data_IF_781949778481
#
_entry.id   IF_781949778481
#
_cell.length_a   1.000
_cell.length_b   1.000
_cell.length_c   1.000
_cell.angle_alpha   90.00
_cell.angle_beta   90.00
_cell.angle_gamma   90.00
#
_symmetry.space_group_name_H-M   'P 1'
#
loop_
_entity.id
_entity.type
_entity.pdbx_description
1 polymer ?
#
# COMPACT_ATOMS: atom_id res chain seq x y z
N UNK A 1 -4.67 9.44 18.97
CA UNK A 1 -3.19 9.03 19.45
C UNK A 1 -3.72 9.79 20.74
N UNK A 2 -4.68 10.73 21.24
CA UNK A 2 -4.73 11.49 21.93
C UNK A 2 -5.16 10.68 23.12
N UNK A 3 -6.55 10.15 22.49
CA UNK A 3 -7.96 9.22 22.71
C UNK A 3 -7.26 8.04 23.37
N UNK A 4 -6.54 7.78 23.50
CA UNK A 4 -5.97 6.23 23.39
C UNK A 4 -5.29 6.33 24.88
N UNK A 5 -5.64 4.54 25.36
CA UNK A 5 -4.71 4.15 26.59
C UNK A 5 -3.27 4.10 26.34
N UNK A 6 -2.60 4.15 28.17
CA UNK A 6 -1.00 4.23 27.34
C UNK A 6 -1.06 2.76 27.10
N UNK A 7 0.29 2.02 25.94
CA UNK A 7 0.49 0.59 25.77
C UNK A 7 -0.88 -0.12 24.63
N UNK A 8 -1.70 1.01 24.45
CA UNK A 8 -2.66 0.22 23.58
C UNK A 8 -1.97 0.32 21.84
N UNK A 9 -2.85 -0.56 21.43
CA UNK A 9 -2.23 -1.17 19.77
C UNK A 9 -3.47 -0.08 19.07
N UNK A 10 -2.11 -0.26 17.85
CA UNK A 10 -3.16 0.48 16.59
C UNK A 10 -2.27 -0.73 15.83
N UNK A 11 -3.87 -1.18 14.57
CA UNK A 11 -3.18 -1.37 12.94
C UNK A 11 -4.35 0.04 12.08
N UNK A 12 -3.49 -0.11 11.33
CA UNK A 12 -3.93 0.65 10.40
C UNK A 12 -3.34 0.69 8.80
N UNK A 13 -4.05 0.82 7.81
CA UNK A 13 -3.87 0.02 6.42
C UNK A 13 -4.04 1.61 5.67
N UNK A 14 -3.00 1.80 4.45
CA UNK A 14 -3.01 3.15 3.82
C UNK A 14 -2.48 2.49 2.46
N UNK A 15 -3.15 3.18 1.30
CA UNK A 15 -2.84 2.99 -0.14
C UNK A 15 -1.45 3.22 -0.31
N UNK A 16 -0.76 2.69 -1.09
CA UNK A 16 0.35 3.51 -1.45
C UNK A 16 0.29 3.53 -3.57
N UNK A 17 0.37 2.80 -3.94
CA UNK A 17 0.37 2.36 -5.43
C UNK A 17 -0.88 2.18 -5.99
N UNK A 18 -2.26 1.54 -4.60
CA UNK A 18 -3.22 1.30 -5.56
C UNK A 18 -3.60 2.47 -6.03
N UNK A 19 -4.64 1.99 -7.74
CA UNK A 19 -5.33 2.75 -7.84
C UNK A 19 -6.72 3.21 -7.35
N UNK A 20 -7.20 4.56 -7.79
CA UNK A 20 -8.36 5.27 -7.08
C UNK A 20 -9.50 4.15 -6.69
N UNK A 21 -9.46 3.73 -5.16
CA UNK A 21 -10.60 2.48 -4.83
C UNK A 21 -11.93 3.15 -4.16
N UNK A 22 -11.67 4.29 -3.45
CA UNK A 22 -12.66 4.82 -2.69
C UNK A 22 -13.60 5.61 -3.16
N UNK A 23 -13.45 6.37 -4.60
CA UNK A 23 -13.85 6.90 -5.33
C UNK A 23 -13.56 8.68 -4.84
N UNK A 24 -15.01 9.46 -4.72
CA UNK A 24 -14.16 10.78 -4.13
C UNK A 24 -14.30 10.78 -2.70
N UNK A 25 -13.93 9.75 -2.07
CA UNK A 25 -13.80 9.62 -1.15
C UNK A 25 -11.90 9.55 -0.99
N UNK A 26 -10.92 9.23 -1.83
CA UNK A 26 -10.06 8.36 -1.78
C UNK A 26 -8.74 10.05 -2.21
N UNK A 27 -8.61 10.29 -0.74
CA UNK A 27 -7.81 11.74 -1.10
C UNK A 27 -6.23 11.75 -0.92
N UNK A 28 -5.95 10.39 -0.12
CA UNK A 28 -4.45 10.08 0.02
C UNK A 28 -3.22 9.01 -0.11
N UNK A 29 -2.39 9.28 -0.48
CA UNK A 29 -1.79 7.99 -0.95
C UNK A 29 -0.30 8.27 0.30
N UNK A 30 0.33 7.31 0.57
CA UNK A 30 1.39 6.87 1.32
C UNK A 30 2.33 6.33 1.18
N UNK A 31 3.77 6.69 1.03
CA UNK A 31 4.78 6.17 0.69
C UNK A 31 5.15 5.23 2.08
N UNK A 32 6.09 4.14 2.06
CA UNK A 32 6.12 3.64 3.20
C UNK A 32 6.63 4.39 4.09
N UNK A 33 7.66 5.44 3.98
CA UNK A 33 8.51 6.46 5.21
C UNK A 33 7.01 7.47 5.54
N UNK A 34 6.32 7.46 4.74
CA UNK A 34 5.52 8.50 4.82
C UNK A 34 3.77 8.04 5.56
N UNK A 35 3.66 6.72 5.65
CA UNK A 35 2.62 5.92 6.88
C UNK A 35 3.79 5.64 7.99
N UNK A 36 4.59 4.88 8.14
CA UNK A 36 5.69 5.16 9.48
C UNK A 36 5.57 6.55 9.85
N UNK A 37 5.91 7.87 9.21
CA UNK A 37 5.56 9.29 9.99
C UNK A 37 4.13 9.27 10.33
N UNK A 38 3.03 8.93 9.73
CA UNK A 38 1.81 8.99 10.42
C UNK A 38 1.19 8.45 12.11
N UNK A 39 2.74 7.30 11.85
CA UNK A 39 2.54 6.50 13.19
C UNK A 39 3.96 6.84 14.19
N UNK A 40 3.91 7.88 13.80
CA UNK A 40 5.41 8.13 14.50
C UNK A 40 5.35 8.21 16.01
N UNK A 41 4.43 8.66 16.78
CA UNK A 41 4.00 8.39 18.20
C UNK A 41 3.81 7.20 18.49
N UNK A 42 3.91 6.12 18.01
CA UNK A 42 3.83 4.83 18.07
C UNK A 42 5.33 3.98 18.17
N UNK A 43 5.45 2.87 18.80
CA UNK A 43 6.46 2.44 19.21
C UNK A 43 5.92 1.35 17.85
N UNK A 44 7.05 0.97 16.59
CA UNK A 44 6.43 -0.52 15.67
C UNK A 44 6.77 -1.37 16.23
N UNK A 45 5.75 -2.37 16.31
CA UNK A 45 5.75 -3.87 16.21
C UNK A 45 5.78 -4.27 15.00
N UNK A 46 5.48 -4.38 13.67
CA UNK A 46 5.49 -4.68 12.67
C UNK A 46 4.93 -3.62 11.79
N UNK A 47 5.57 -2.94 10.17
CA UNK A 47 5.61 -2.27 8.84
C UNK A 47 5.85 -2.65 7.77
N UNK A 48 4.99 -3.24 7.23
CA UNK A 48 5.41 -4.14 5.69
C UNK A 48 4.36 -3.85 4.61
N UNK A 49 4.48 -4.22 3.33
CA UNK A 49 3.69 -4.44 2.04
C UNK A 49 2.35 -4.97 2.99
N UNK A 50 1.15 -4.64 2.06
CA UNK A 50 0.15 -5.58 2.78
C UNK A 50 0.15 -6.73 1.07
N UNK A 51 0.18 -6.01 -0.02
CA UNK A 51 0.41 -6.26 -1.29
C UNK A 51 1.27 -6.15 -2.04
N UNK A 52 2.17 -6.88 -2.98
CA UNK A 52 3.04 -6.35 -3.32
C UNK A 52 2.97 -5.85 -4.79
N UNK A 53 4.12 -5.70 -5.85
CA UNK A 53 4.28 -5.16 -7.29
C UNK A 53 3.59 -6.05 -7.89
N UNK A 54 3.49 -7.09 -7.57
CA UNK A 54 2.50 -8.13 -8.66
C UNK A 54 1.13 -7.65 -8.80
N UNK A 55 0.59 -7.60 -8.01
CA UNK A 55 -0.99 -6.97 -7.32
C UNK A 55 -1.16 -5.71 -7.77
N UNK A 56 -0.13 -4.86 -7.81
CA UNK A 56 -0.07 -3.01 -8.31
C UNK A 56 0.14 -3.33 -9.85
N UNK A 57 0.87 -4.49 -10.50
CA UNK A 57 1.35 -4.67 -11.78
C UNK A 57 -0.45 -4.86 -12.46
N UNK A 58 -0.67 -6.04 -11.79
CA UNK A 58 -2.11 -6.61 -12.75
C UNK A 58 -3.42 -5.60 -12.48
N UNK A 59 -3.57 -4.45 -11.44
CA UNK A 59 -4.25 -3.68 -11.41
C UNK A 59 -4.30 -2.41 -11.85
N UNK A 60 -2.54 -2.05 -12.38
CA UNK A 60 -2.59 -0.68 -13.55
C UNK A 60 -2.58 -1.50 -14.44
N UNK A 61 -2.15 -2.73 -15.05
CA UNK A 61 -2.87 -2.84 -16.59
C UNK A 61 -4.32 -3.43 -16.79
N UNK A 62 -5.46 -3.48 -16.03
CA UNK A 62 -6.71 -3.62 -15.52
C UNK A 62 -7.27 -2.69 -15.77
N UNK A 63 -6.48 -0.77 -15.38
CA UNK A 63 -6.77 0.18 -15.60
C UNK A 63 -6.34 0.68 -16.64
N UNK A 64 -5.76 0.13 -17.36
CA UNK A 64 -5.25 0.93 -18.66
C UNK A 64 -5.87 0.47 -19.53
N UNK A 65 -6.14 -1.54 -19.84
CA UNK A 65 -6.61 -1.66 -20.90
C UNK A 65 -8.22 -1.17 -20.52
N UNK A 66 -9.43 -1.03 -19.57
CA UNK A 66 -10.19 -0.56 -19.34
C UNK A 66 -10.63 1.31 -19.92
N UNK A 67 -9.37 1.94 -19.79
CA UNK A 67 -9.22 3.18 -20.13
C UNK A 67 -9.29 3.70 -21.80
N UNK A 68 -9.54 2.36 -22.52
CA UNK A 68 -9.78 2.38 -24.11
C UNK A 68 -11.22 2.66 -24.44
N UNK A 69 -12.03 2.46 -23.62
CA UNK A 69 -13.37 3.09 -23.91
C UNK A 69 -14.24 3.37 -22.15
N UNK A 70 -14.79 4.33 -23.11
CA UNK A 70 -16.49 4.77 -21.70
C UNK A 70 -17.88 4.35 -22.23
N UNK A 71 -17.60 2.75 -22.83
CA UNK A 71 -18.99 2.24 -22.95
C UNK A 71 -19.14 1.29 -21.98
N UNK A 72 -20.28 1.35 -21.27
CA UNK A 72 -20.38 0.13 -20.50
C UNK A 72 -20.12 -1.40 -20.25
N UNK A 73 -20.79 -1.48 -21.62
CA UNK A 73 -20.76 -2.71 -21.88
C UNK A 73 -18.62 -3.33 -22.52
N UNK A 74 -18.47 -2.27 -23.61
CA UNK A 74 -17.18 -2.37 -24.05
C UNK A 74 -15.76 -2.38 -22.25
N UNK A 75 -16.11 -1.57 -21.85
CA UNK A 75 -15.00 -1.55 -20.31
C UNK A 75 -15.50 -3.32 -19.53
N UNK A 76 -16.84 -3.75 -19.60
CA UNK A 76 -16.65 -5.28 -19.08
C UNK A 76 -16.09 -6.14 -19.54
N UNK A 77 -15.77 -6.17 -21.13
CA UNK A 77 -15.15 -7.00 -21.39
C UNK A 77 -13.90 -6.78 -21.51
N UNK A 78 -13.64 -5.50 -21.92
CA UNK A 78 -11.81 -5.16 -21.75
C UNK A 78 -11.23 -5.72 -20.08
N UNK A 79 -12.47 -5.54 -18.97
CA UNK A 79 -11.92 -6.04 -17.67
C UNK A 79 -12.13 -7.28 -17.97
N UNK A 80 -12.74 -8.17 -18.31
CA UNK A 80 -12.69 -9.55 -18.09
C UNK A 80 -11.40 -9.91 -18.93
N UNK A 81 -11.32 -9.31 -20.01
CA UNK A 81 -10.04 -9.54 -20.99
C UNK A 81 -8.74 -9.60 -19.80
N UNK A 82 -8.72 -8.06 -19.23
CA UNK A 82 -7.49 -7.78 -19.03
C UNK A 82 -7.29 -8.72 -17.58
N UNK A 83 -8.14 -9.15 -17.03
CA UNK A 83 -8.95 -10.14 -15.83
C UNK A 83 -7.56 -11.18 -15.83
N UNK A 84 -8.33 -12.43 -17.11
CA UNK A 84 -7.82 -13.43 -17.86
C UNK A 84 -6.68 -13.27 -17.83
N UNK A 85 -5.93 -12.27 -18.34
CA UNK A 85 -4.36 -12.15 -18.82
C UNK A 85 -3.41 -11.58 -18.33
N UNK A 86 -3.89 -10.95 -16.93
CA UNK A 86 -3.45 -10.59 -15.56
C UNK A 86 -2.99 -11.68 -14.87
N UNK A 87 -4.45 -12.40 -14.33
CA UNK A 87 -4.79 -13.20 -12.91
C UNK A 87 -2.96 -13.40 -11.90
N UNK A 88 -2.46 -13.95 -13.02
CA UNK A 88 -1.29 -14.98 -12.91
C UNK A 88 -0.55 -13.87 -12.10
N UNK A 89 -0.19 -12.50 -12.13
CA UNK A 89 0.44 -11.53 -11.91
C UNK A 89 1.01 -11.54 -10.42
N UNK A 90 -0.16 -11.03 -9.81
CA UNK A 90 -0.55 -11.43 -8.17
C UNK A 90 0.56 -12.48 -7.45
N UNK A 91 0.08 -13.74 -7.97
CA UNK A 91 0.87 -14.88 -7.62
C UNK A 91 2.49 -14.84 -7.29
N UNK A 92 3.10 -13.65 -8.18
CA UNK A 92 4.62 -13.02 -7.84
C UNK A 92 4.65 -12.53 -6.59
N UNK A 93 3.60 -11.72 -5.95
CA UNK A 93 3.90 -11.66 -4.74
C UNK A 93 4.07 -12.46 -3.57
N UNK A 94 3.71 -13.61 -3.52
CA UNK A 94 4.25 -14.67 -2.55
C UNK A 94 5.85 -14.78 -2.79
N UNK A 95 6.27 -14.04 -3.89
CA UNK A 95 8.14 -14.21 -4.16
C UNK A 95 8.37 -12.93 -3.62
N UNK A 96 7.71 -11.99 -3.50
CA UNK A 96 8.34 -10.31 -4.05
C UNK A 96 8.00 -9.63 -2.56
N UNK A 97 7.10 -9.89 -1.84
CA UNK A 97 6.34 -9.31 -1.03
C UNK A 97 7.36 -8.87 0.05
N UNK A 98 8.19 -9.89 0.59
CA UNK A 98 9.70 -9.44 1.45
C UNK A 98 10.67 -8.85 0.92
N UNK A 99 10.80 -8.82 -0.45
CA UNK A 99 11.63 -7.93 -1.08
C UNK A 99 12.05 -6.58 -0.80
N UNK A 100 13.05 -6.14 -0.80
CA UNK A 100 13.10 -4.44 -1.00
C UNK A 100 12.75 -3.30 -1.92
N UNK A 101 12.15 -4.23 -3.21
CA UNK A 101 11.71 -3.54 -4.25
C UNK A 101 10.27 -3.48 -4.02
N UNK A 102 9.53 -4.25 -3.11
CA UNK A 102 8.01 -4.47 -2.83
C UNK A 102 7.76 -2.76 -1.90
N UNK A 103 8.91 -2.48 -1.18
CA UNK A 103 8.52 -0.98 -0.14
C UNK A 103 8.52 0.19 -1.30
N UNK A 104 9.39 -0.11 -2.62
CA UNK A 104 9.43 0.98 -3.89
C UNK A 104 7.60 1.10 -4.55
N UNK A 105 7.01 -0.45 -4.16
CA UNK A 105 6.02 -1.05 -5.36
C UNK A 105 4.98 -1.06 -4.75
N UNK A 106 4.98 -1.71 -3.63
CA UNK A 106 3.43 -1.98 -3.06
C UNK A 106 1.88 -1.14 -2.99
N UNK A 107 1.10 -2.41 -2.84
CA UNK A 107 -0.19 -1.60 -3.35
C UNK A 107 -0.83 -0.83 -2.35
N UNK A 108 -0.43 -1.32 -1.08
CA UNK A 108 -0.56 -0.78 -0.12
C UNK A 108 0.16 -1.04 1.66
N UNK A 109 0.23 -0.15 2.26
CA UNK A 109 1.32 -0.37 3.54
C UNK A 109 0.39 -0.66 4.86
N UNK A 110 0.52 -1.85 5.56
CA UNK A 110 -0.20 -1.96 7.18
C UNK A 110 1.14 -1.60 8.36
N UNK A 111 0.68 -1.20 9.42
CA UNK A 111 1.25 -0.83 10.62
C UNK A 111 0.59 -1.50 11.52
N UNK A 112 1.53 -1.83 12.70
CA UNK A 112 0.98 -2.02 13.68
C UNK A 112 1.71 -2.19 14.58
N UNK A 113 1.32 -1.08 15.55
CA UNK A 113 2.56 -0.39 16.79
C UNK A 113 1.50 -0.31 17.91
N UNK A 114 2.26 0.12 19.08
CA UNK A 114 2.15 0.06 20.30
C UNK A 114 2.28 2.31 20.67
N UNK A 115 1.45 2.23 21.79
CA UNK A 115 1.49 3.39 22.00
C UNK A 115 2.46 4.13 22.46
N UNK A 116 3.25 4.99 22.35
CA UNK A 116 4.52 5.41 23.28
C UNK A 116 4.62 6.72 23.52
N UNK A 117 5.48 6.70 24.44
CA UNK A 117 5.88 8.42 24.98
C UNK A 117 7.20 8.97 24.02
N UNK A 118 7.82 8.13 23.52
CA UNK A 118 9.33 8.36 22.45
C UNK A 118 8.63 9.03 21.59
N UNK A 119 8.11 9.94 20.76
CA UNK A 119 8.18 10.28 19.21
C UNK A 119 9.33 9.74 18.38
N UNK A 120 9.18 9.39 17.12
CA UNK A 120 10.07 9.16 16.11
C UNK A 120 10.22 10.79 15.63
N UNK A 121 12.08 10.94 15.44
CA UNK A 121 11.96 12.21 14.98
C UNK A 121 12.45 12.25 13.55
N UNK A 122 11.85 12.90 12.49
CA UNK A 122 12.14 12.83 11.18
C UNK A 122 13.43 11.92 10.48
N UNK A 123 14.79 12.87 11.07
CA UNK A 123 16.10 12.27 11.03
C UNK A 123 15.93 10.71 11.11
N UNK A 124 15.62 9.82 11.99
CA UNK A 124 15.70 8.53 12.53
C UNK A 124 14.65 8.16 11.43
N UNK A 125 13.36 8.28 10.99
CA UNK A 125 12.39 7.85 9.85
C UNK A 125 13.31 7.84 8.57
N UNK A 126 14.12 8.52 8.38
CA UNK A 126 15.07 8.23 6.80
C UNK A 126 16.12 6.89 7.32
N UNK A 127 16.24 6.52 8.27
CA UNK A 127 17.13 5.30 8.41
C UNK A 127 16.18 4.04 8.44
N UNK A 128 15.15 4.56 8.69
CA UNK A 128 14.11 3.28 8.37
C UNK A 128 13.66 2.76 7.16
N UNK A 129 14.41 3.74 6.06
CA UNK A 129 14.34 2.91 4.68
C UNK A 129 14.49 1.87 4.43
N UNK A 130 13.46 0.62 3.64
CA UNK A 130 13.37 -0.71 3.53
C UNK A 130 13.36 -1.16 1.84
N UNK A 131 13.53 0.50 1.08
CA UNK A 131 13.15 -0.17 -0.34
C UNK A 131 14.71 -0.55 -0.92
N UNK A 132 14.37 -0.61 -2.26
CA UNK A 132 15.57 -0.69 -2.76
C UNK A 132 16.63 0.94 -3.19
N UNK A 133 18.03 1.00 -3.17
CA UNK A 133 18.88 2.15 -3.09
C UNK A 133 19.77 1.94 -4.42
#
# INVERSE_FOLDING_TARGET
YRVLKQSAIVYAETPFMQQVHMKQYDFTRFTHLGHRRLFKNFEEIEHAPLMGPGTVLAWSYTHFIKSFSSSKKIVFFLTAFAHLTSFFLKYFDYYLIDKPGSYDAASAFYFLGKKTNKALKDKDLIKEFKGML
#
